data_IF_598291433969
#
_entry.id   IF_598291433969
#
_cell.length_a   1.000
_cell.length_b   1.000
_cell.length_c   1.000
_cell.angle_alpha   90.00
_cell.angle_beta   90.00
_cell.angle_gamma   90.00
#
_symmetry.space_group_name_H-M   'P 1'
#
loop_
_entity.id
_entity.type
_entity.pdbx_description
1 polymer ?
#
# COMPACT_ATOMS: atom_id res chain seq x y z
N UNK A 1 14.06 31.25 18.13
CA UNK A 1 13.81 30.78 16.85
C UNK A 1 12.90 29.11 16.88
N UNK A 2 11.67 29.14 16.18
CA UNK A 2 10.54 28.63 16.06
C UNK A 2 10.96 26.81 15.32
N UNK A 3 11.43 26.34 15.88
CA UNK A 3 11.96 24.98 15.02
C UNK A 3 10.89 24.27 14.74
N UNK A 4 10.79 25.14 13.70
CA UNK A 4 9.49 23.99 12.23
C UNK A 4 9.52 22.80 12.63
N UNK A 5 8.93 21.62 12.70
CA UNK A 5 9.19 20.39 12.71
C UNK A 5 9.09 20.14 11.18
N UNK A 6 10.70 19.50 10.96
CA UNK A 6 10.14 19.19 9.29
C UNK A 6 8.92 18.62 8.59
N UNK A 7 8.78 18.44 7.71
CA UNK A 7 7.51 17.99 7.26
C UNK A 7 7.55 16.66 6.94
N UNK A 8 6.73 15.34 7.95
CA UNK A 8 6.60 13.90 7.39
C UNK A 8 6.75 14.02 6.17
N UNK A 9 7.12 12.57 5.73
CA UNK A 9 7.61 11.86 4.67
C UNK A 9 6.28 11.70 3.99
N UNK A 10 5.33 11.80 5.04
CA UNK A 10 3.60 11.19 4.15
C UNK A 10 3.02 12.68 3.87
N UNK A 11 3.03 13.90 4.93
CA UNK A 11 3.08 15.33 4.29
C UNK A 11 3.57 15.86 3.23
N UNK A 12 4.91 15.35 2.60
CA UNK A 12 5.84 15.68 1.26
C UNK A 12 4.97 15.14 0.28
N UNK A 13 4.58 13.85 0.49
CA UNK A 13 4.30 12.69 -0.70
C UNK A 13 2.70 13.38 -1.15
N UNK A 14 2.06 14.13 0.34
CA UNK A 14 0.64 14.96 0.13
C UNK A 14 1.00 16.37 -0.96
N UNK A 15 1.74 16.86 -0.35
CA UNK A 15 1.89 18.16 -1.50
C UNK A 15 2.59 17.87 -2.92
N UNK A 16 3.96 17.00 -3.19
CA UNK A 16 4.26 16.49 -4.47
C UNK A 16 3.03 16.09 -5.10
N UNK A 17 2.36 15.56 -4.98
CA UNK A 17 0.74 14.69 -5.35
C UNK A 17 -0.29 16.07 -5.73
N UNK A 18 -0.22 16.81 -4.84
CA UNK A 18 -0.94 17.85 -4.84
C UNK A 18 -0.28 19.14 -6.15
N UNK A 19 1.05 18.88 -6.49
CA UNK A 19 1.04 19.88 -7.37
C UNK A 19 1.46 19.14 -8.79
N UNK A 20 0.99 17.45 -8.84
CA UNK A 20 0.75 17.30 -9.57
C UNK A 20 -0.78 17.03 -10.28
N UNK A 21 -1.35 17.84 -9.64
CA UNK A 21 -3.13 17.89 -9.87
C UNK A 21 -3.68 16.81 -9.24
N UNK A 22 -2.92 16.03 -8.03
CA UNK A 22 -3.47 14.93 -7.99
C UNK A 22 -3.95 14.98 -6.30
N UNK A 23 -4.90 14.74 -5.47
CA UNK A 23 -5.54 14.41 -4.43
C UNK A 23 -4.81 13.30 -3.73
N UNK A 24 -4.22 13.03 -2.81
CA UNK A 24 -3.83 11.67 -1.79
C UNK A 24 -4.82 12.09 -0.53
N UNK A 25 -5.39 11.00 0.05
CA UNK A 25 -6.14 11.36 1.37
C UNK A 25 -5.72 9.76 2.27
N UNK A 26 -5.38 10.10 3.19
CA UNK A 26 -6.05 9.04 3.74
C UNK A 26 -6.73 8.99 5.35
N UNK A 27 -7.00 7.91 5.37
CA UNK A 27 -7.91 7.39 6.53
C UNK A 27 -7.38 6.65 7.41
N UNK A 28 -7.45 6.67 8.43
CA UNK A 28 -6.83 5.68 9.46
C UNK A 28 -8.04 6.04 10.74
N UNK A 29 -8.30 4.50 11.25
CA UNK A 29 -9.08 4.41 12.12
C UNK A 29 -8.52 3.86 12.85
N UNK A 30 -8.82 3.74 14.02
CA UNK A 30 -8.01 3.11 15.45
C UNK A 30 -8.97 1.73 16.30
N UNK A 31 -9.52 1.45 15.83
CA UNK A 31 -10.57 0.02 16.53
C UNK A 31 -10.07 -0.80 17.03
N UNK A 32 -10.30 -0.64 18.35
CA UNK A 32 -9.49 -1.62 19.44
C UNK A 32 -8.39 -2.43 19.70
N UNK A 33 -7.12 -1.39 19.13
CA UNK A 33 -5.83 -1.35 19.21
C UNK A 33 -5.75 -1.92 17.90
N UNK A 34 -6.15 -2.41 16.66
CA UNK A 34 -5.53 -2.34 15.98
C UNK A 34 -5.99 -1.17 14.98
N UNK A 35 -4.93 -0.54 13.79
CA UNK A 35 -5.40 0.60 13.05
C UNK A 35 -5.89 0.21 11.87
N UNK A 36 -6.77 0.58 11.22
CA UNK A 36 -7.23 0.25 9.63
C UNK A 36 -6.96 1.52 8.68
N UNK A 37 -6.66 1.09 7.86
CA UNK A 37 -5.98 1.75 6.65
C UNK A 37 -6.62 1.90 5.45
N UNK A 38 -6.89 3.22 5.28
CA UNK A 38 -7.47 3.68 3.85
C UNK A 38 -6.67 4.48 3.27
N UNK A 39 -6.39 4.46 2.38
CA UNK A 39 -5.99 5.92 1.28
C UNK A 39 -6.28 5.58 -0.14
N UNK A 40 -6.35 6.74 -0.52
CA UNK A 40 -6.71 6.96 -1.68
C UNK A 40 -6.42 7.70 -2.50
N UNK A 41 -6.14 8.00 -3.84
CA UNK A 41 -5.53 9.11 -4.50
C UNK A 41 -6.33 9.19 -5.54
N UNK A 42 -6.80 10.62 -5.84
CA UNK A 42 -7.97 10.89 -6.85
C UNK A 42 -7.34 12.06 -7.54
N UNK A 43 -8.01 12.27 -8.80
CA UNK A 43 -7.87 13.48 -9.59
C UNK A 43 -9.36 14.20 -8.87
N UNK A 44 -8.96 15.41 -9.13
CA UNK A 44 -9.85 16.36 -8.94
C UNK A 44 -10.30 17.25 -10.41
N UNK A 45 -12.07 16.64 -10.36
CA UNK A 45 -12.74 16.26 -11.94
C UNK A 45 -13.44 17.62 -11.62
N UNK A 46 -13.86 18.69 -12.92
CA UNK A 46 -14.77 19.25 -13.29
C UNK A 46 -16.05 19.42 -12.00
N UNK A 47 -16.53 20.40 -11.55
CA UNK A 47 -17.69 20.34 -10.57
C UNK A 47 -17.53 19.66 -9.28
N UNK A 48 -16.23 20.09 -8.62
CA UNK A 48 -16.23 19.19 -6.87
C UNK A 48 -16.47 17.95 -7.05
N UNK A 49 -16.40 17.10 -8.48
CA UNK A 49 -16.16 15.48 -8.57
C UNK A 49 -14.78 15.33 -8.40
N UNK A 50 -14.35 13.99 -7.50
CA UNK A 50 -13.03 13.51 -7.86
C UNK A 50 -12.89 11.85 -8.12
N UNK A 51 -12.12 11.64 -9.31
CA UNK A 51 -12.20 10.65 -9.87
C UNK A 51 -10.81 10.15 -9.17
N UNK A 52 -11.70 8.63 -8.85
CA UNK A 52 -10.74 7.81 -8.02
C UNK A 52 -9.77 7.06 -8.32
N UNK A 53 -8.29 7.69 -8.60
CA UNK A 53 -7.12 6.92 -9.70
C UNK A 53 -6.61 5.46 -8.69
N UNK A 54 -6.12 5.41 -7.71
CA UNK A 54 -5.94 4.24 -6.77
C UNK A 54 -6.39 4.28 -5.40
N UNK A 55 -6.78 3.15 -4.95
CA UNK A 55 -7.20 3.00 -3.52
C UNK A 55 -6.02 2.13 -3.05
N UNK A 56 -5.86 1.70 -1.36
CA UNK A 56 -5.13 1.21 -0.66
C UNK A 56 -5.94 0.82 0.39
N UNK A 57 -5.98 -0.55 0.84
CA UNK A 57 -7.04 -0.46 2.44
C UNK A 57 -5.73 -1.77 2.66
N UNK A 58 -5.78 -1.50 3.86
CA UNK A 58 -5.44 -2.80 5.04
C UNK A 58 -5.39 -2.13 6.53
N UNK A 59 -4.51 -2.95 7.24
CA UNK A 59 -4.70 -2.97 8.38
C UNK A 59 -3.60 -2.87 9.26
N UNK A 60 -3.11 -2.24 10.53
CA UNK A 60 -2.04 -3.03 10.93
C UNK A 60 -2.16 -3.23 12.49
N UNK A 61 -1.83 -3.91 12.95
CA UNK A 61 -1.44 -4.23 14.84
C UNK A 61 -0.04 -3.73 14.96
N UNK A 62 -0.26 -4.10 16.70
CA UNK A 62 1.61 -3.93 17.17
C UNK A 62 2.45 -4.25 17.49
N UNK A 63 2.73 -4.88 16.10
CA UNK A 63 4.22 -5.89 16.05
C UNK A 63 4.76 -5.14 14.82
N UNK A 64 6.21 -5.99 14.81
CA UNK A 64 7.17 -4.97 14.03
C UNK A 64 6.42 -5.79 12.36
N UNK A 65 5.82 -7.06 12.23
CA UNK A 65 5.40 -7.91 11.47
C UNK A 65 3.42 -7.62 11.22
N UNK A 66 3.32 -6.58 11.85
CA UNK A 66 1.95 -5.97 12.10
C UNK A 66 1.10 -5.52 10.95
N UNK A 67 1.49 -5.03 9.69
CA UNK A 67 0.92 -4.31 8.63
C UNK A 67 0.40 -5.36 7.38
N UNK A 68 -0.67 -5.42 7.57
CA UNK A 68 -1.80 -6.58 6.58
C UNK A 68 -2.63 -5.35 4.97
N UNK A 69 -1.67 -5.44 4.11
CA UNK A 69 -2.92 -4.77 2.80
C UNK A 69 -3.63 -5.84 2.27
N UNK A 70 -4.98 -5.72 2.04
CA UNK A 70 -6.22 -6.51 1.96
C UNK A 70 -6.40 -5.71 0.18
N UNK A 71 -6.27 -4.98 -0.37
CA UNK A 71 -6.57 -4.25 -1.67
C UNK A 71 -5.77 -3.13 -2.19
N UNK A 72 -5.16 -3.59 -3.69
CA UNK A 72 -4.58 -2.67 -4.07
C UNK A 72 -5.57 -2.52 -5.10
N UNK A 73 -5.69 -1.37 -5.94
CA UNK A 73 -6.32 -1.37 -7.14
C UNK A 73 -6.06 0.43 -7.70
N UNK A 74 -5.32 0.46 -8.67
CA UNK A 74 -5.24 1.30 -9.50
C UNK A 74 -6.23 0.98 -10.66
N UNK A 75 -6.76 2.42 -11.10
CA UNK A 75 -7.56 2.81 -12.36
C UNK A 75 -6.53 2.42 -14.25
N UNK A 76 -7.21 1.58 -14.58
CA UNK A 76 -6.02 1.75 -15.84
C UNK A 76 -6.66 3.11 -16.56
N UNK A 77 -5.22 3.47 -17.22
CA UNK A 77 -5.16 4.98 -17.53
C UNK A 77 -5.22 6.18 -16.75
N UNK A 78 -4.94 5.65 -15.41
CA UNK A 78 -4.46 6.80 -14.50
C UNK A 78 -2.78 6.93 -14.63
N UNK A 79 -2.73 8.08 -14.48
CA UNK A 79 -1.43 8.78 -14.65
C UNK A 79 -0.06 8.18 -13.96
N UNK A 80 1.36 8.17 -14.50
CA UNK A 80 2.32 7.39 -14.93
C UNK A 80 2.55 7.49 -13.02
N UNK A 81 3.33 6.80 -12.06
CA UNK A 81 3.77 6.96 -11.19
C UNK A 81 2.42 6.86 -9.91
N UNK A 82 0.83 6.60 -9.97
CA UNK A 82 0.32 6.46 -9.31
C UNK A 82 0.24 5.59 -8.15
N UNK A 83 0.11 4.20 -8.53
CA UNK A 83 0.99 3.30 -7.58
C UNK A 83 1.38 3.30 -7.20
N UNK A 84 2.63 3.69 -7.48
CA UNK A 84 3.82 4.30 -6.49
C UNK A 84 3.96 5.12 -5.62
N UNK A 85 2.89 6.40 -5.60
CA UNK A 85 2.72 6.89 -4.98
C UNK A 85 1.78 6.73 -3.73
N UNK A 86 0.85 5.72 -3.66
CA UNK A 86 -0.17 5.02 -3.23
C UNK A 86 0.65 3.81 -2.08
N UNK A 87 1.73 3.03 -2.76
CA UNK A 87 2.59 2.21 -1.83
C UNK A 87 3.51 3.20 -1.08
N UNK A 88 4.23 4.60 -1.56
CA UNK A 88 5.57 4.91 -1.03
C UNK A 88 4.40 5.38 0.35
N UNK A 89 3.33 6.38 0.08
CA UNK A 89 2.40 6.97 0.78
C UNK A 89 1.87 5.82 2.19
N UNK A 90 1.46 4.83 1.75
CA UNK A 90 1.02 3.50 2.79
C UNK A 90 2.56 3.23 3.57
N UNK A 91 3.31 2.68 2.96
CA UNK A 91 4.85 2.67 3.80
C UNK A 91 5.44 3.56 4.87
N UNK A 92 5.27 4.97 3.81
CA UNK A 92 5.01 6.27 5.23
C UNK A 92 4.21 6.44 6.22
N UNK A 93 3.36 6.11 5.85
CA UNK A 93 2.75 5.98 7.17
C UNK A 93 2.86 5.06 8.22
N UNK A 94 3.18 3.67 7.44
CA UNK A 94 3.70 2.59 8.42
C UNK A 94 4.58 2.86 9.60
N UNK A 95 5.72 3.48 9.09
CA UNK A 95 7.03 3.81 9.62
C UNK A 95 6.61 4.97 10.69
N UNK A 96 6.08 5.96 10.21
CA UNK A 96 5.85 7.30 11.07
C UNK A 96 4.76 6.78 11.94
N UNK A 97 3.45 6.34 11.95
CA UNK A 97 2.05 6.05 13.01
C UNK A 97 2.21 4.52 13.29
N UNK A 98 2.99 3.44 12.96
CA UNK A 98 2.67 2.21 13.69
C UNK A 98 4.42 1.56 13.88
N UNK A 99 4.33 0.85 14.59
CA UNK A 99 5.66 -0.18 15.24
C UNK A 99 5.79 -0.75 13.57
N UNK A 100 4.96 -0.96 12.84
CA UNK A 100 5.64 -1.92 11.46
C UNK A 100 6.52 -1.90 10.67
N UNK A 101 7.69 -2.76 10.82
CA UNK A 101 8.69 -2.63 9.73
C UNK A 101 8.48 -3.42 8.52
N UNK A 102 7.40 -4.43 8.61
CA UNK A 102 7.44 -5.50 7.84
C UNK A 102 5.55 -5.72 7.17
N UNK A 103 5.24 -5.59 5.96
CA UNK A 103 4.27 -5.73 5.06
C UNK A 103 3.87 -6.98 4.44
N UNK A 104 2.96 -7.52 4.50
CA UNK A 104 2.48 -8.76 4.57
C UNK A 104 1.54 -8.06 3.21
N UNK A 105 1.08 -9.34 2.40
CA UNK A 105 -0.24 -9.35 1.41
C UNK A 105 -1.03 -10.56 1.08
N UNK A 106 -1.76 -10.84 0.42
CA UNK A 106 -1.83 -11.73 -0.48
C UNK A 106 -2.45 -11.69 -1.53
N UNK A 107 -1.59 -12.15 -2.49
CA UNK A 107 -1.56 -12.45 -4.02
C UNK A 107 -2.75 -13.50 -4.33
N UNK A 108 -3.87 -13.52 -4.03
CA UNK A 108 -5.08 -14.10 -4.36
C UNK A 108 -5.02 -14.68 -5.78
N UNK A 109 -5.26 -16.32 -5.79
CA UNK A 109 -4.81 -17.01 -6.88
C UNK A 109 -6.24 -17.42 -7.98
N UNK A 110 -7.02 -16.17 -8.56
CA UNK A 110 -8.34 -16.37 -8.96
C UNK A 110 -8.33 -16.98 -10.47
N UNK A 111 -7.04 -16.51 -11.40
CA UNK A 111 -6.56 -17.40 -12.70
C UNK A 111 -4.89 -17.02 -12.61
N UNK A 112 -4.52 -17.93 -13.49
CA UNK A 112 -3.40 -18.56 -13.10
C UNK A 112 -2.46 -17.42 -13.63
N UNK A 113 -2.88 -16.71 -14.99
CA UNK A 113 -1.89 -15.32 -15.43
C UNK A 113 -1.93 -14.18 -14.56
N UNK A 114 -3.22 -13.73 -14.12
CA UNK A 114 -3.47 -12.82 -13.34
C UNK A 114 -2.44 -13.02 -12.41
N UNK A 115 -2.47 -13.73 -11.72
CA UNK A 115 -1.86 -14.59 -10.17
C UNK A 115 -0.31 -14.26 -10.35
N UNK A 116 0.54 -14.84 -11.53
CA UNK A 116 1.92 -14.93 -11.86
C UNK A 116 2.07 -13.27 -11.97
N UNK A 117 1.33 -12.31 -13.04
CA UNK A 117 1.54 -10.88 -12.91
C UNK A 117 1.47 -10.43 -11.55
N UNK A 118 0.42 -10.39 -10.87
CA UNK A 118 0.50 -10.12 -9.24
C UNK A 118 1.57 -10.27 -8.68
N UNK A 119 1.91 -11.74 -8.38
CA UNK A 119 3.30 -12.17 -7.74
C UNK A 119 4.32 -11.42 -8.46
N UNK A 120 4.57 -11.08 -9.69
CA UNK A 120 5.73 -10.55 -10.37
C UNK A 120 5.94 -8.86 -9.96
N UNK A 121 4.25 -8.35 -10.37
CA UNK A 121 4.55 -6.81 -9.74
C UNK A 121 5.13 -7.33 -8.29
N UNK A 122 4.48 -7.72 -7.20
CA UNK A 122 4.97 -7.61 -5.80
C UNK A 122 6.69 -7.72 -5.82
N UNK A 123 6.63 -9.35 -6.40
CA UNK A 123 8.47 -8.98 -6.63
C UNK A 123 9.15 -8.12 -6.48
N UNK A 124 8.79 -7.19 -7.74
CA UNK A 124 9.66 -5.96 -8.70
C UNK A 124 9.54 -4.65 -7.06
N UNK A 125 8.18 -4.75 -6.19
CA UNK A 125 8.43 -3.80 -5.49
C UNK A 125 8.89 -4.11 -3.97
N UNK A 126 9.48 -5.53 -3.92
CA UNK A 126 10.18 -5.86 -3.05
C UNK A 126 9.62 -7.07 -1.99
N UNK A 127 8.76 -7.52 -2.13
CA UNK A 127 8.01 -8.63 -1.71
C UNK A 127 8.12 -9.42 -1.83
N UNK A 128 8.62 -10.61 -0.46
CA UNK A 128 9.00 -11.96 -1.17
C UNK A 128 8.13 -12.88 -1.20
N UNK A 129 7.96 -13.89 -2.07
CA UNK A 129 7.22 -15.44 -1.33
C UNK A 129 7.25 -15.72 0.03
N UNK A 130 6.13 -15.50 0.96
CA UNK A 130 6.74 -16.53 2.19
C UNK A 130 6.28 -17.45 2.08
N UNK A 131 4.55 -18.02 2.25
CA UNK A 131 4.31 -19.19 2.04
C UNK A 131 3.33 -18.91 0.38
N UNK A 132 2.93 -20.31 0.31
CA UNK A 132 1.78 -20.65 -1.13
C UNK A 132 0.68 -20.99 -0.32
N UNK A 133 -0.62 -19.98 0.33
CA UNK A 133 -1.70 -20.50 1.18
C UNK A 133 -2.35 -20.93 0.02
N UNK A 134 -2.17 -22.74 -0.07
CA UNK A 134 -2.84 -23.95 -0.97
C UNK A 134 -2.91 -24.99 -0.99
N UNK A 135 -1.79 -25.65 0.07
CA UNK A 135 -1.83 -27.46 -0.15
C UNK A 135 -1.41 -27.64 1.66
N UNK A 136 -1.67 -26.96 2.51
CA UNK A 136 -1.97 -27.32 4.07
C UNK A 136 -3.53 -27.28 5.06
N UNK A 137 -3.91 -28.27 5.32
CA UNK A 137 -5.45 -28.25 6.46
C UNK A 137 -4.76 -27.36 7.57
N UNK A 138 -4.29 -26.40 7.78
CA UNK A 138 -3.18 -25.84 8.68
C UNK A 138 -3.53 -24.16 7.85
N UNK A 139 -3.77 -24.47 6.82
CA UNK A 139 -3.89 -23.00 6.22
C UNK A 139 -5.36 -21.63 6.14
N UNK A 140 -6.12 -23.16 7.06
CA UNK A 140 -7.45 -22.38 7.59
C UNK A 140 -7.84 -21.11 8.08
N UNK A 141 -7.20 -21.22 9.22
CA UNK A 141 -7.02 -19.48 9.70
C UNK A 141 -6.39 -18.20 9.17
N UNK A 142 -5.46 -18.51 8.44
CA UNK A 142 -4.91 -17.46 7.29
C UNK A 142 -6.32 -17.16 6.51
N UNK A 143 -6.67 -18.76 6.12
CA UNK A 143 -8.39 -18.60 4.74
C UNK A 143 -9.36 -18.01 5.38
N UNK A 144 -9.24 -18.12 6.66
CA UNK A 144 -10.81 -16.80 7.52
C UNK A 144 -10.11 -15.19 7.55
N UNK A 145 -8.56 -15.20 7.74
CA UNK A 145 -8.04 -13.84 7.96
C UNK A 145 -8.12 -12.90 6.50
N UNK A 146 -7.84 -13.74 5.30
CA UNK A 146 -7.77 -13.08 3.95
C UNK A 146 -8.96 -13.48 2.80
N UNK A 147 -9.82 -14.63 3.35
CA UNK A 147 -10.54 -15.05 2.51
C UNK A 147 -10.42 -15.62 1.35
N UNK A 148 -9.34 -16.19 1.12
CA UNK A 148 -8.71 -16.73 0.00
C UNK A 148 -7.67 -17.94 -0.20
N UNK A 149 -7.43 -18.63 -1.44
CA UNK A 149 -6.00 -19.45 -1.22
C UNK A 149 -5.26 -18.19 -2.31
N UNK A 150 -3.58 -18.45 -1.90
CA UNK A 150 -3.25 -17.26 -2.66
C UNK A 150 -1.61 -17.41 -2.71
N UNK A 151 -0.67 -17.13 -2.97
CA UNK A 151 1.09 -16.27 -2.72
C UNK A 151 0.88 -15.18 -1.13
N UNK A 152 0.92 -15.79 0.14
CA UNK A 152 1.23 -15.00 1.17
C UNK A 152 2.83 -14.52 0.55
N UNK A 153 2.79 -13.05 0.87
CA UNK A 153 4.27 -12.10 0.81
C UNK A 153 4.33 -11.29 1.15
N UNK A 154 5.38 -11.20 1.92
CA UNK A 154 5.83 -10.41 2.81
C UNK A 154 7.20 -9.48 2.19
N UNK A 155 7.09 -8.38 2.82
CA UNK A 155 8.47 -7.13 2.73
C UNK A 155 9.11 -6.55 3.91
N UNK A 156 10.26 -5.73 3.49
CA UNK A 156 10.59 -4.57 4.66
C UNK A 156 9.58 -3.32 4.16
N UNK A 157 8.92 -2.43 5.22
CA UNK A 157 8.93 -1.30 4.63
C UNK A 157 9.22 -0.45 3.98
N UNK A 158 10.69 -0.20 4.43
CA UNK A 158 11.79 0.16 4.27
C UNK A 158 11.92 0.05 2.73
N UNK A 159 12.24 -1.02 2.60
CA UNK A 159 12.52 -1.46 1.09
C UNK A 159 11.50 -0.99 -0.13
N UNK A 160 10.21 -1.54 0.78
CA UNK A 160 9.27 -0.99 -0.46
C UNK A 160 9.08 0.73 -0.30
N UNK A 161 8.66 1.40 -0.21
CA UNK A 161 9.07 2.78 0.52
C UNK A 161 10.29 3.23 -0.30
N UNK A 162 11.14 2.56 -0.30
CA UNK A 162 12.81 3.54 -0.77
C UNK A 162 12.34 2.76 -2.70
N UNK A 163 11.87 2.03 -2.63
CA UNK A 163 11.04 1.74 -4.56
C UNK A 163 10.59 2.35 -4.66
N UNK A 164 9.23 2.54 -3.96
CA UNK A 164 8.24 3.32 -4.43
C UNK A 164 8.65 4.66 -4.59
N UNK A 165 9.50 5.32 -3.61
CA UNK A 165 9.76 6.57 -3.95
C UNK A 165 10.92 7.41 -4.82
N UNK A 166 11.44 5.93 -5.48
CA UNK A 166 12.40 5.92 -6.41
C UNK A 166 11.52 6.39 -7.84
N UNK A 167 10.50 5.28 -7.81
CA UNK A 167 9.95 5.14 -9.17
C UNK A 167 8.68 6.70 -9.47
N UNK A 168 8.03 6.90 -8.43
CA UNK A 168 7.61 8.24 -8.28
C UNK A 168 8.03 9.05 -8.86
N UNK A 169 9.33 9.67 -8.17
CA UNK A 169 10.21 10.57 -8.99
C UNK A 169 10.49 10.45 -10.18
N UNK A 170 10.84 9.30 -10.49
CA UNK A 170 11.56 9.07 -11.97
C UNK A 170 9.99 9.25 -12.74
N UNK A 171 8.90 9.07 -12.41
CA UNK A 171 7.49 9.15 -12.86
C UNK A 171 7.19 10.48 -13.46
N UNK A 172 7.87 11.72 -12.35
CA UNK A 172 7.55 12.89 -12.57
C UNK A 172 8.60 13.44 -13.52
N UNK A 173 9.95 12.83 -13.80
CA UNK A 173 11.04 13.70 -14.99
C UNK A 173 10.17 13.29 -16.31
#
# INVERSE_FOLDING_TARGET
>A
MINEPSPSLLERLELQASERGLLLRLQVGRPLGLWSLRLVVACPGPNGTAQLLGEMKGWAYGTSNGLQLDTMRVVPQSPAGVGDLVWAATMAWALEATPCSRARLLAIRDDERQHSRLVRYFRQRGFQLERDVAAALWDLPLRMVWGGAGALMSGSVEQVLERSLRSWRQSAA
#
